data_IF_579282320210
#
_entry.id   IF_579282320210
#
_cell.length_a   1.000
_cell.length_b   1.000
_cell.length_c   1.000
_cell.angle_alpha   90.00
_cell.angle_beta   90.00
_cell.angle_gamma   90.00
#
_symmetry.space_group_name_H-M   'P 1'
#
loop_
_entity.id
_entity.type
_entity.pdbx_description
1 polymer ?
#
# COMPACT_ATOMS: atom_id res chain seq x y z
N UNK A 1 -22.37 -10.75 5.93
CA UNK A 1 -20.26 -10.50 5.58
C UNK A 1 -20.19 -10.79 3.65
N UNK A 2 -19.95 -9.50 3.11
CA UNK A 2 -19.65 -9.46 1.84
C UNK A 2 -18.19 -9.68 2.18
N UNK A 3 -17.80 -11.02 0.39
CA UNK A 3 -16.35 -11.27 0.12
C UNK A 3 -16.38 -10.91 -1.21
N UNK A 4 -15.52 -10.22 -1.59
CA UNK A 4 -15.55 -9.80 -2.97
C UNK A 4 -14.07 -11.06 -3.07
N UNK A 5 -14.31 -11.85 -4.54
CA UNK A 5 -12.95 -12.95 -4.65
C UNK A 5 -12.32 -11.63 -5.89
N UNK A 6 -10.73 -11.74 -5.28
CA UNK A 6 -9.96 -10.97 -6.22
C UNK A 6 -10.14 -11.64 -7.64
N UNK A 7 -10.41 -12.81 -7.84
CA UNK A 7 -10.39 -13.48 -9.22
C UNK A 7 -11.23 -12.54 -10.04
N UNK A 8 -12.73 -11.94 -9.59
CA UNK A 8 -13.90 -11.37 -9.70
C UNK A 8 -13.42 -9.89 -9.88
N UNK A 9 -12.12 -9.62 -9.79
CA UNK A 9 -12.57 -8.06 -9.74
C UNK A 9 -11.15 -7.41 -10.67
N UNK A 10 -11.31 -6.75 -11.51
CA UNK A 10 -10.67 -5.94 -12.08
C UNK A 10 -10.40 -4.36 -12.11
N UNK A 11 -9.38 -3.98 -12.09
CA UNK A 11 -9.38 -2.81 -12.24
C UNK A 11 -9.91 -1.72 -12.93
N UNK A 12 -10.32 -0.56 -12.36
CA UNK A 12 -11.08 0.21 -13.96
C UNK A 12 -10.17 0.86 -14.99
N UNK A 13 -10.73 1.01 -16.56
CA UNK A 13 -9.83 1.54 -16.92
C UNK A 13 -9.06 2.96 -17.26
N UNK A 14 -9.46 3.95 -16.28
CA UNK A 14 -9.19 5.12 -15.42
C UNK A 14 -8.07 4.81 -15.15
N UNK A 15 -7.61 3.85 -13.83
CA UNK A 15 -6.63 3.57 -12.98
C UNK A 15 -5.50 2.54 -14.33
N UNK A 16 -6.00 1.93 -14.77
CA UNK A 16 -4.77 1.17 -15.82
C UNK A 16 -4.26 2.28 -16.31
N UNK A 17 -5.01 3.12 -17.09
CA UNK A 17 -4.24 3.91 -17.84
C UNK A 17 -3.44 5.21 -16.82
N UNK A 18 -4.25 5.41 -15.83
CA UNK A 18 -3.27 6.09 -15.03
C UNK A 18 -2.06 5.28 -14.40
N UNK A 19 -2.10 4.44 -14.20
CA UNK A 19 -0.18 3.58 -13.97
C UNK A 19 0.30 3.17 -15.00
N UNK A 20 -0.13 3.12 -16.32
CA UNK A 20 0.73 3.26 -17.36
C UNK A 20 1.35 4.63 -17.65
N UNK A 21 0.74 5.74 -17.16
CA UNK A 21 1.49 7.14 -17.43
C UNK A 21 2.25 7.40 -16.65
N UNK A 22 1.94 7.26 -15.18
CA UNK A 22 2.51 7.35 -13.83
C UNK A 22 3.63 6.57 -14.59
N UNK A 23 4.09 5.35 -14.74
CA UNK A 23 5.36 4.36 -15.17
C UNK A 23 5.89 5.29 -16.11
N UNK A 24 5.69 5.83 -17.26
CA UNK A 24 6.13 6.47 -18.40
C UNK A 24 6.87 7.46 -18.34
N UNK A 25 6.25 8.31 -16.81
CA UNK A 25 6.56 9.81 -16.50
C UNK A 25 7.78 9.53 -16.67
N UNK A 26 8.90 11.05 -16.35
CA UNK A 26 10.12 10.95 -16.18
C UNK A 26 10.34 10.77 -14.70
N UNK A 27 9.06 11.12 -13.84
CA UNK A 27 9.63 10.79 -12.14
C UNK A 27 8.63 9.93 -11.96
N UNK A 28 8.42 8.55 -12.31
CA UNK A 28 7.68 7.76 -11.73
C UNK A 28 7.38 7.05 -10.21
N UNK A 29 8.04 7.57 -9.61
CA UNK A 29 8.16 7.11 -8.14
C UNK A 29 7.03 8.09 -7.49
N UNK A 30 7.03 10.01 -8.17
CA UNK A 30 6.28 10.47 -7.78
C UNK A 30 4.82 10.27 -8.17
N UNK A 31 4.91 9.76 -9.09
CA UNK A 31 3.15 9.85 -10.14
C UNK A 31 2.73 8.84 -9.47
N UNK A 32 3.12 7.80 -8.89
CA UNK A 32 2.68 6.60 -8.44
C UNK A 32 2.32 6.60 -7.10
N UNK A 33 3.01 7.22 -6.44
CA UNK A 33 2.54 8.26 -5.25
C UNK A 33 1.34 9.00 -4.66
N UNK A 34 1.17 9.94 -5.89
CA UNK A 34 0.02 10.72 -5.87
C UNK A 34 -1.08 9.55 -6.50
N UNK A 35 -0.90 8.92 -7.25
CA UNK A 35 -2.09 7.93 -7.49
C UNK A 35 -2.37 6.96 -6.73
N UNK A 36 -1.59 6.92 -5.79
CA UNK A 36 -2.20 5.53 -4.64
C UNK A 36 -2.55 6.68 -3.29
N UNK A 37 -1.96 7.54 -3.44
CA UNK A 37 -2.92 8.70 -2.31
C UNK A 37 -4.26 9.01 -2.91
N UNK A 38 -4.64 9.57 -4.00
CA UNK A 38 -5.79 9.22 -4.39
C UNK A 38 -7.17 7.95 -4.45
N UNK A 39 -6.28 5.94 -4.94
CA UNK A 39 -6.89 5.31 -5.00
C UNK A 39 -6.66 4.80 -3.46
N UNK A 40 -5.89 5.00 -2.92
CA UNK A 40 -5.63 4.11 -1.83
C UNK A 40 -4.47 3.05 -1.93
N UNK A 41 -4.00 2.90 -0.82
CA UNK A 41 -2.77 1.44 -0.61
C UNK A 41 -3.56 0.06 -0.66
N UNK A 42 -4.46 0.21 -0.32
CA UNK A 42 -5.49 -0.77 0.20
C UNK A 42 -7.03 -0.96 -0.34
N UNK A 43 -7.43 -2.37 -1.09
CA UNK A 43 -8.49 -2.59 -1.27
C UNK A 43 -9.44 -3.54 -0.39
N UNK A 44 -10.25 -3.70 -0.28
CA UNK A 44 -10.82 -4.44 1.31
C UNK A 44 -11.51 -5.84 0.24
N UNK A 45 -10.76 -6.91 0.62
CA UNK A 45 -11.55 -8.20 -0.06
C UNK A 45 -13.05 -8.44 0.89
N UNK A 46 -13.16 -8.43 2.15
CA UNK A 46 -14.09 -9.05 3.17
C UNK A 46 -14.42 -7.63 3.80
N UNK A 47 -16.42 -7.49 3.81
CA UNK A 47 -16.63 -6.36 4.50
C UNK A 47 -17.51 -7.13 5.27
N UNK A 48 -17.62 -6.56 6.68
CA UNK A 48 -18.43 -6.77 7.80
C UNK A 48 -19.54 -5.72 7.64
N UNK A 49 -20.58 -6.26 7.42
CA UNK A 49 -22.06 -5.04 7.15
C UNK A 49 -22.57 -5.01 8.77
N UNK A 50 -22.82 -4.14 9.22
CA UNK A 50 -23.79 -4.25 11.06
C UNK A 50 -22.88 -2.81 11.70
N UNK A 51 -23.73 -3.86 13.22
CA UNK A 51 -23.32 -3.35 14.19
C UNK A 51 -22.03 -4.53 14.29
N UNK A 52 -20.83 -3.82 14.83
CA UNK A 52 -19.81 -4.41 15.81
C UNK A 52 -19.12 -4.09 16.89
N UNK A 53 -19.11 -4.43 18.29
CA UNK A 53 -18.71 -3.72 19.34
C UNK A 53 -17.53 -4.70 19.51
N UNK A 54 -16.34 -3.38 19.71
CA UNK A 54 -14.99 -3.93 19.49
C UNK A 54 -14.46 -3.05 20.62
N UNK A 55 -13.21 -3.58 21.77
CA UNK A 55 -12.54 -3.16 22.69
C UNK A 55 -11.23 -3.09 22.10
N UNK A 56 -10.96 -1.64 21.39
CA UNK A 56 -9.27 -1.83 21.23
C UNK A 56 -8.29 -0.79 22.60
N UNK A 57 -7.49 -2.02 23.03
CA UNK A 57 -6.44 -1.68 24.04
C UNK A 57 -5.34 -1.19 22.86
N UNK A 58 -4.85 -0.59 23.45
CA UNK A 58 -3.74 0.00 22.49
C UNK A 58 -2.44 -0.98 23.01
N UNK A 59 -2.14 -1.50 21.97
CA UNK A 59 -1.11 -3.12 22.06
C UNK A 59 0.27 -2.18 22.34
N UNK A 60 0.90 -2.12 24.01
CA UNK A 60 2.25 -2.04 23.82
C UNK A 60 3.53 -2.11 23.01
N UNK A 61 2.70 -2.65 22.02
CA UNK A 61 4.03 -2.69 20.82
C UNK A 61 4.54 -1.64 20.19
N UNK A 62 5.82 -1.08 19.78
CA UNK A 62 6.33 -0.03 19.43
C UNK A 62 4.98 0.47 18.13
N UNK A 63 5.16 1.78 18.07
CA UNK A 63 4.51 2.01 16.83
C UNK A 63 5.35 2.02 15.60
N UNK A 64 4.09 1.09 14.73
CA UNK A 64 4.82 0.67 13.36
C UNK A 64 4.75 2.65 12.52
N UNK A 65 6.04 2.48 12.73
CA UNK A 65 6.56 4.08 12.13
C UNK A 65 6.64 3.30 10.36
N UNK A 66 6.35 4.88 9.24
CA UNK A 66 6.71 4.23 7.82
C UNK A 66 8.34 4.74 7.56
N UNK A 67 8.78 5.16 8.52
CA UNK A 67 10.06 5.65 8.62
C UNK A 67 10.43 4.61 8.66
N UNK A 68 10.85 3.16 9.42
CA UNK A 68 11.31 2.78 9.73
C UNK A 68 11.70 1.33 8.74
N UNK A 69 10.94 1.65 7.03
CA UNK A 69 11.36 1.36 5.85
C UNK A 69 12.32 1.99 5.53
N UNK A 70 12.39 3.17 5.14
CA UNK A 70 13.45 3.95 4.58
C UNK A 70 15.11 3.85 5.29
N UNK A 71 14.69 2.95 7.01
CA UNK A 71 16.28 3.00 7.23
C UNK A 71 16.43 1.62 7.34
N UNK A 72 15.76 0.62 6.79
CA UNK A 72 15.71 -0.91 5.97
C UNK A 72 17.07 -1.52 5.14
N UNK A 73 16.62 0.31 3.85
CA UNK A 73 17.47 0.32 2.48
C UNK A 73 19.02 0.43 3.14
N UNK A 74 19.21 1.34 4.21
CA UNK A 74 20.35 1.56 4.41
C UNK A 74 21.04 0.39 5.40
N UNK A 75 20.72 -1.45 5.37
CA UNK A 75 22.05 -2.12 5.87
C UNK A 75 23.14 -2.08 4.90
N UNK A 76 23.81 -1.18 5.33
CA UNK A 76 25.80 -1.08 4.32
C UNK A 76 25.90 -2.75 4.62
N UNK A 77 25.64 -2.82 2.88
CA UNK A 77 26.38 -4.46 2.35
C UNK A 77 27.99 -4.08 2.54
N UNK A 78 28.51 -3.68 3.62
CA UNK A 78 30.12 -3.74 3.93
C UNK A 78 30.43 -4.04 2.48
N UNK A 79 31.59 -3.29 2.25
CA UNK A 79 32.32 -2.82 0.84
C UNK A 79 32.68 -4.72 0.46
N UNK A 80 33.00 -4.79 -0.71
CA UNK A 80 33.67 -6.14 -0.76
C UNK A 80 34.71 -6.16 -0.58
N UNK A 81 35.67 -7.33 -0.09
CA UNK A 81 37.11 -7.07 0.10
C UNK A 81 37.73 -7.15 -0.64
N UNK A 82 38.95 -6.07 -1.10
CA UNK A 82 39.74 -5.91 -1.94
C UNK A 82 40.16 -7.00 -3.15
#
# INVERSE_FOLDING_TARGET
>A
KICLNKNDIEPSEEFKQAIEQAIEDMKPLIFLKDLFDEYGLFFPLSIILGKSLKNTLPNSSLPFNFENFENLEKVDLGSPPF
#
